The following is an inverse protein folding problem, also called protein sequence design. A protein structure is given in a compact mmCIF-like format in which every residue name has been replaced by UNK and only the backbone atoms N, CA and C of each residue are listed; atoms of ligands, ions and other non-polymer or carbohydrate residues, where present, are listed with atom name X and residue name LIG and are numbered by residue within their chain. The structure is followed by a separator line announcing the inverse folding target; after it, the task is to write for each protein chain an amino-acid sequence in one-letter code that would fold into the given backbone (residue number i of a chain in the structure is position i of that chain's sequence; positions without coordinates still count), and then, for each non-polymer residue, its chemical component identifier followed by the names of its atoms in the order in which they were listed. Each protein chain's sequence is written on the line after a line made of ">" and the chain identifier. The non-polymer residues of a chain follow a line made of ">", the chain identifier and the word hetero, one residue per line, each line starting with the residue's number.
data_IF_999637459193
#
_entry.id   IF_999637459193
#
_cell.length_a   1.000
_cell.length_b   1.000
_cell.length_c   1.000
_cell.angle_alpha   90.00
_cell.angle_beta   90.00
_cell.angle_gamma   90.00
#
_symmetry.space_group_name_H-M   'P 1'
#
loop_
_entity.id
_entity.type
_entity.pdbx_description
1 polymer ?
#
# COMPACT_ATOMS: atom_id res chain seq x y z
N UNK A 1 -9.67 -9.54 21.70
CA UNK A 1 -8.68 -9.96 20.12
C UNK A 1 -7.86 -8.24 19.35
N UNK A 2 -7.09 -8.65 18.51
CA UNK A 2 -5.87 -7.52 17.91
C UNK A 2 -6.26 -7.12 16.51
N UNK A 3 -6.13 -5.63 16.53
CA UNK A 3 -5.65 -5.08 15.35
C UNK A 3 -4.86 -5.30 14.80
N UNK A 4 -4.06 -5.29 13.26
CA UNK A 4 -2.90 -5.36 12.35
C UNK A 4 -2.76 -3.82 11.38
N UNK A 5 -1.75 -3.61 11.28
CA UNK A 5 -2.10 -2.32 10.12
C UNK A 5 -0.75 -2.99 9.40
N UNK A 6 -0.46 -3.57 8.29
CA UNK A 6 0.53 -3.59 7.43
C UNK A 6 0.80 -2.01 6.57
N UNK A 7 1.80 -1.81 6.69
CA UNK A 7 2.54 -0.66 5.55
C UNK A 7 2.91 -1.40 4.00
N UNK A 8 2.58 -1.35 3.43
CA UNK A 8 3.19 -1.87 2.14
C UNK A 8 2.15 -2.92 1.27
N UNK A 9 1.58 -2.57 0.35
CA UNK A 9 0.45 -3.49 -0.37
C UNK A 9 1.30 -4.85 -1.90
N UNK A 10 2.97 -4.83 -1.57
CA UNK A 10 3.80 -5.19 -2.62
C UNK A 10 3.54 -6.58 -1.81
N UNK A 11 4.21 -8.03 -3.16
CA UNK A 11 4.44 -8.89 -2.36
C UNK A 11 4.27 -9.02 -0.54
N UNK A 12 5.67 -8.78 -0.17
CA UNK A 12 5.85 -9.19 0.86
C UNK A 12 5.02 -8.48 2.17
N UNK A 13 3.93 -7.42 1.82
CA UNK A 13 2.87 -6.65 2.12
C UNK A 13 2.23 -7.65 2.37
N UNK A 14 1.36 -8.33 1.54
CA UNK A 14 0.54 -9.21 1.43
C UNK A 14 0.35 -10.29 2.09
N UNK A 15 1.44 -10.81 1.49
CA UNK A 15 2.18 -12.11 2.81
C UNK A 15 2.03 -11.63 4.20
N UNK A 16 2.76 -10.61 4.54
CA UNK A 16 2.47 -10.59 5.84
C UNK A 16 1.54 -10.43 6.48
N UNK A 17 0.45 -9.77 5.56
CA UNK A 17 -1.16 -9.73 6.21
C UNK A 17 -2.00 -11.59 6.02
N UNK A 18 -1.20 -11.86 4.85
CA UNK A 18 -1.77 -13.14 5.32
C UNK A 18 -1.68 -13.96 6.31
N UNK A 19 -0.23 -13.43 6.74
CA UNK A 19 0.22 -14.63 8.02
C UNK A 19 -0.08 -13.93 8.96
N UNK A 20 -0.75 -12.91 9.45
CA UNK A 20 -1.10 -12.15 10.16
C UNK A 20 -2.74 -12.29 10.81
N UNK A 21 -3.41 -12.53 9.19
CA UNK A 21 -4.74 -13.33 9.37
C UNK A 21 -5.57 -14.05 10.26
N UNK A 22 -4.87 -15.11 10.87
CA UNK A 22 -5.20 -16.04 12.08
C UNK A 22 -5.14 -15.24 13.50
N UNK A 23 -4.35 -14.43 13.71
CA UNK A 23 -3.73 -13.76 15.18
C UNK A 23 -4.34 -12.24 15.42
N UNK A 24 -5.25 -11.66 14.08
CA UNK A 24 -5.83 -10.74 14.04
C UNK A 24 -6.98 -10.87 13.75
N UNK A 25 -7.97 -10.14 14.60
CA UNK A 25 -9.82 -9.80 14.08
C UNK A 25 -9.84 -9.34 12.85
N UNK A 26 -8.50 -7.94 12.51
CA UNK A 26 -9.32 -7.04 11.32
C UNK A 26 -7.16 -6.51 10.85
N UNK A 27 -7.09 -6.82 9.69
CA UNK A 27 -6.24 -6.61 9.07
C UNK A 27 -6.06 -5.44 8.08
N UNK A 28 -5.70 -4.05 8.12
CA UNK A 28 -5.77 -3.06 7.23
C UNK A 28 -4.47 -3.09 7.08
N UNK A 29 -4.54 -3.11 5.57
CA UNK A 29 -3.19 -2.87 4.68
C UNK A 29 -3.04 -1.26 4.01
N UNK A 30 -2.10 -0.54 3.78
CA UNK A 30 -1.99 0.99 3.83
C UNK A 30 -0.94 0.89 2.60
N UNK A 31 -0.99 1.27 1.37
CA UNK A 31 -0.11 1.44 0.39
C UNK A 31 -0.05 2.89 0.31
N UNK A 32 1.07 3.19 -0.36
CA UNK A 32 1.20 4.42 -1.27
C UNK A 32 0.76 5.09 -2.29
N UNK A 33 0.87 3.86 -3.01
CA UNK A 33 0.24 3.91 -4.15
C UNK A 33 -0.82 3.59 -4.34
N UNK A 34 -2.16 4.00 -5.44
CA UNK A 34 -2.92 2.84 -5.85
C UNK A 34 -2.36 1.54 -6.41
N UNK A 35 -2.46 0.64 -6.56
CA UNK A 35 -2.33 -0.46 -7.26
C UNK A 35 -3.09 0.27 -9.31
N UNK A 36 -2.20 0.33 -9.80
CA UNK A 36 -2.66 1.14 -11.14
C UNK A 36 -4.06 0.33 -11.17
N UNK A 37 -5.20 1.22 -10.94
CA UNK A 37 -6.55 0.52 -11.34
C UNK A 37 -6.46 0.08 -12.89
N UNK A 38 -7.37 -0.42 -13.91
CA UNK A 38 -7.37 -0.65 -14.91
C UNK A 38 -7.19 0.59 -16.04
N UNK A 39 -7.31 1.38 -15.19
CA UNK A 39 -7.62 2.80 -15.42
C UNK A 39 -6.55 3.91 -14.65
N UNK A 40 -5.33 4.76 -15.69
CA UNK A 40 -4.39 5.49 -14.76
C UNK A 40 -5.34 7.06 -14.07
N UNK A 41 -5.19 6.70 -12.65
CA UNK A 41 -5.72 8.08 -11.66
C UNK A 41 -5.23 9.70 -12.10
N UNK A 42 -6.40 10.46 -12.00
CA UNK A 42 -5.46 12.14 -12.12
C UNK A 42 -4.23 12.20 -11.67
N UNK A 43 -3.40 12.31 -12.08
CA UNK A 43 -1.95 12.56 -11.31
C UNK A 43 -1.09 11.77 -11.46
N UNK A 44 -0.86 9.97 -11.72
CA UNK A 44 0.03 9.39 -12.02
C UNK A 44 0.66 9.87 -12.80
N UNK A 45 0.54 10.10 -14.36
CA UNK A 45 1.27 11.09 -15.39
C UNK A 45 1.58 12.17 -15.14
N UNK A 46 1.65 12.44 -13.92
CA UNK A 46 2.04 14.32 -13.86
C UNK A 46 3.79 14.01 -13.75
N UNK A 47 4.30 15.07 -14.12
CA UNK A 47 5.72 14.77 -13.56
C UNK A 47 5.65 15.36 -12.16
N UNK A 48 6.70 14.80 -10.95
CA UNK A 48 6.57 14.60 -10.00
C UNK A 48 7.57 15.98 -9.84
N UNK A 49 6.62 17.48 -9.89
CA UNK A 49 7.77 18.44 -9.71
C UNK A 49 7.65 18.41 -8.16
N UNK A 50 8.99 17.94 -7.46
CA UNK A 50 9.61 17.96 -6.52
C UNK A 50 11.38 18.20 -7.16
N UNK A 51 11.40 19.35 -6.67
CA UNK A 51 12.66 19.98 -6.75
C UNK A 51 13.97 19.27 -6.20
N UNK A 52 14.24 17.89 -7.40
CA UNK A 52 16.29 17.67 -6.94
C UNK A 52 16.70 19.00 -7.26
N UNK A 53 16.71 19.27 -5.77
CA UNK A 53 18.26 20.56 -5.75
C UNK A 53 19.50 19.50 -5.34
N UNK A 54 20.14 19.72 -6.37
CA UNK A 54 22.06 18.89 -5.92
C UNK A 54 21.81 19.23 -4.68
#
# INVERSE_FOLDING_TARGET
>A
MGRAVVIGGGLAGMLAAAALAPFADDVTIVEQRDVPATHPTPGENLPRTGTSTC
#
